data_IF_149472145040
#
_entry.id   IF_149472145040
#
_cell.length_a   1.000
_cell.length_b   1.000
_cell.length_c   1.000
_cell.angle_alpha   90.00
_cell.angle_beta   90.00
_cell.angle_gamma   90.00
#
_symmetry.space_group_name_H-M   'P 1'
#
loop_
_entity.id
_entity.type
_entity.pdbx_description
1 polymer ?
#
# COMPACT_ATOMS: atom_id res chain seq x y z
N UNK A 1 8.08 -3.65 14.40
CA UNK A 1 7.84 -3.49 12.61
C UNK A 1 7.75 -5.59 12.37
N UNK A 2 6.51 -4.83 11.89
CA UNK A 2 5.99 -5.75 11.18
C UNK A 2 5.54 -5.04 9.53
N UNK A 3 5.87 -6.01 8.37
CA UNK A 3 5.26 -5.38 7.33
C UNK A 3 4.32 -6.31 6.38
N UNK A 4 3.25 -5.90 6.25
CA UNK A 4 2.27 -6.64 5.25
C UNK A 4 1.81 -5.85 3.85
N UNK A 5 1.46 -6.92 2.70
CA UNK A 5 0.83 -6.56 1.61
C UNK A 5 0.01 -6.32 1.05
N UNK A 6 -0.79 -5.22 0.48
CA UNK A 6 -2.05 -5.19 -0.26
C UNK A 6 -1.80 -4.56 -1.59
N UNK A 7 -2.84 -5.12 -2.46
CA UNK A 7 -3.28 -4.39 -3.69
C UNK A 7 -3.56 -2.97 -3.47
N UNK A 8 -2.96 -2.45 -4.40
CA UNK A 8 -3.06 -0.96 -4.44
C UNK A 8 -4.16 -0.38 -5.31
N UNK A 9 -5.43 -0.48 -4.94
CA UNK A 9 -6.47 -0.24 -5.39
C UNK A 9 -6.40 1.18 -6.24
N UNK A 10 -5.87 2.51 -6.27
CA UNK A 10 -5.76 3.20 -7.00
C UNK A 10 -4.70 3.07 -8.36
N UNK A 11 -3.97 2.53 -7.83
CA UNK A 11 -2.95 2.41 -9.10
C UNK A 11 -3.59 0.77 -10.01
N UNK A 12 -4.52 0.20 -9.79
CA UNK A 12 -4.48 -1.49 -10.60
C UNK A 12 -3.77 -2.07 -9.95
N UNK A 13 -3.63 -3.37 -11.02
CA UNK A 13 -3.43 -4.69 -10.78
C UNK A 13 -1.94 -4.67 -11.20
N UNK A 14 -1.36 -5.35 -10.39
CA UNK A 14 0.40 -5.60 -10.40
C UNK A 14 1.15 -4.67 -9.62
N UNK A 15 -0.24 -3.44 -8.57
CA UNK A 15 0.81 -2.65 -8.03
C UNK A 15 0.11 -2.86 -6.40
N UNK A 16 1.37 -2.25 -5.61
CA UNK A 16 0.82 -3.59 -4.53
C UNK A 16 1.40 -1.73 -3.28
N UNK A 17 1.42 -2.35 -2.38
CA UNK A 17 1.47 -0.79 -0.98
C UNK A 17 2.43 -2.17 0.46
N UNK A 18 2.82 -1.94 0.65
CA UNK A 18 3.94 -2.41 1.75
C UNK A 18 3.83 -1.80 3.37
N UNK A 19 2.80 -1.62 4.11
CA UNK A 19 2.48 -0.98 5.23
C UNK A 19 3.23 -2.12 6.06
N UNK A 20 3.74 -1.33 6.73
CA UNK A 20 4.94 -1.12 8.19
C UNK A 20 4.41 -1.08 9.13
N UNK A 21 3.89 -1.24 9.98
CA UNK A 21 3.17 -1.20 11.71
C UNK A 21 4.77 -1.20 12.73
N UNK A 22 4.56 -0.23 13.76
CA UNK A 22 5.17 0.52 14.99
C UNK A 22 6.66 1.23 14.09
N UNK A 23 6.16 1.58 13.28
CA UNK A 23 7.44 2.51 12.32
C UNK A 23 8.14 3.42 13.32
N UNK A 24 8.77 3.91 13.86
CA UNK A 24 9.32 5.07 14.92
C UNK A 24 9.60 6.19 13.94
N UNK A 25 8.98 6.36 13.12
CA UNK A 25 9.58 7.48 12.04
C UNK A 25 10.80 8.19 11.92
N UNK A 26 11.68 8.26 10.80
CA UNK A 26 13.22 8.36 9.99
C UNK A 26 12.78 9.56 9.35
N UNK A 27 14.21 10.47 9.46
CA UNK A 27 13.53 11.58 8.68
C UNK A 27 14.00 11.58 7.36
N UNK A 28 14.53 10.31 6.48
CA UNK A 28 14.29 10.04 5.32
C UNK A 28 14.00 8.44 5.26
N UNK A 29 13.60 7.51 4.22
CA UNK A 29 13.12 6.14 4.07
C UNK A 29 14.08 6.40 3.15
N UNK A 30 15.25 4.94 3.32
CA UNK A 30 16.20 4.19 3.15
C UNK A 30 15.59 3.48 2.10
N UNK A 31 16.33 2.92 1.21
CA UNK A 31 16.32 2.06 -0.09
C UNK A 31 16.03 0.77 0.66
N UNK A 32 14.90 0.05 1.05
CA UNK A 32 14.92 -1.31 1.28
C UNK A 32 15.02 -2.70 0.59
N UNK A 33 15.30 -3.73 0.98
CA UNK A 33 15.89 -5.09 0.58
C UNK A 33 14.79 -5.86 1.21
N UNK A 34 14.77 -7.16 0.30
CA UNK A 34 13.35 -8.38 0.49
C UNK A 34 14.45 -9.56 0.54
N UNK A 35 14.14 -10.33 1.44
CA UNK A 35 15.07 -11.60 1.07
C UNK A 35 13.71 -12.35 1.60
N UNK A 36 13.83 -13.95 0.64
CA UNK A 36 13.40 -15.28 0.32
C UNK A 36 13.93 -15.98 1.49
N UNK A 37 12.93 -16.58 2.48
CA UNK A 37 13.51 -17.32 3.82
C UNK A 37 13.78 -19.06 3.23
N UNK A 38 13.51 -19.05 2.51
CA UNK A 38 13.34 -20.65 2.11
C UNK A 38 14.96 -20.63 1.31
N UNK A 39 15.30 -19.67 0.51
CA UNK A 39 16.30 -19.89 -0.31
C UNK A 39 17.23 -18.67 0.30
N UNK A 40 17.28 -17.97 1.03
CA UNK A 40 17.95 -16.91 1.24
C UNK A 40 18.76 -15.94 -0.23
N UNK A 41 17.44 -15.64 -0.79
CA UNK A 41 18.25 -15.13 -2.02
C UNK A 41 17.06 -13.90 -1.86
N UNK A 42 17.87 -12.71 -2.36
CA UNK A 42 17.56 -11.43 -2.53
C UNK A 42 16.89 -11.17 -3.98
N UNK A 43 15.26 -10.36 -3.60
CA UNK A 43 14.72 -9.90 -5.05
C UNK A 43 15.66 -8.42 -5.29
N UNK A 44 15.54 -9.01 -7.22
CA UNK A 44 16.44 -7.55 -7.98
C UNK A 44 14.83 -6.70 -8.30
N UNK A 45 14.76 -5.54 -7.82
CA UNK A 45 13.33 -4.90 -8.84
C UNK A 45 14.62 -4.61 -10.22
N UNK A 46 15.43 -4.65 -10.65
CA UNK A 46 16.00 -4.11 -11.77
C UNK A 46 16.14 -5.44 -12.75
N UNK A 47 14.80 -5.58 -13.22
CA UNK A 47 14.02 -6.57 -14.44
C UNK A 47 15.17 -5.91 -16.05
N UNK A 48 16.37 -6.56 -16.05
CA UNK A 48 17.40 -5.93 -16.94
C UNK A 48 17.36 -7.91 -17.52
N UNK A 49 17.14 -8.85 -16.65
CA UNK A 49 17.47 -9.74 -16.76
C UNK A 49 16.07 -10.54 -16.30
N UNK A 50 15.18 -11.01 -17.28
CA UNK A 50 13.68 -11.72 -16.82
C UNK A 50 13.85 -13.30 -16.04
N UNK A 51 15.55 -13.67 -16.46
CA UNK A 51 15.73 -15.40 -15.89
C UNK A 51 15.77 -15.71 -14.76
N UNK A 52 16.07 -14.55 -13.52
CA UNK A 52 16.77 -14.42 -12.37
C UNK A 52 16.23 -13.26 -11.50
N UNK A 53 15.07 -12.95 -10.74
CA UNK A 53 14.48 -11.91 -10.21
C UNK A 53 14.99 -12.03 -8.69
N UNK A 54 15.57 -13.33 -8.28
CA UNK A 54 15.99 -13.67 -6.70
C UNK A 54 17.36 -13.86 -6.85
N UNK A 55 18.45 -13.29 -6.53
CA UNK A 55 19.82 -13.15 -6.61
C UNK A 55 20.69 -13.27 -4.94
N UNK A 56 21.73 -13.68 -5.25
CA UNK A 56 22.45 -14.29 -4.00
C UNK A 56 23.24 -13.17 -3.29
N UNK A 57 23.13 -11.48 -4.05
CA UNK A 57 23.70 -10.29 -4.04
C UNK A 57 22.58 -9.51 -2.85
N UNK A 58 22.83 -8.85 -2.00
CA UNK A 58 21.85 -7.99 -1.27
C UNK A 58 21.70 -6.78 -2.18
N UNK A 59 20.39 -6.78 -3.20
CA UNK A 59 19.80 -5.80 -3.81
C UNK A 59 19.00 -5.17 -3.53
N UNK A 60 19.35 -3.47 -3.07
CA UNK A 60 18.45 -2.19 -3.08
C UNK A 60 17.53 -1.86 -3.78
N UNK A 61 16.52 -2.37 -3.21
CA UNK A 61 14.94 -1.39 -3.86
C UNK A 61 14.61 -0.58 -3.71
N UNK A 62 14.51 0.58 -5.01
CA UNK A 62 13.84 1.96 -3.68
C UNK A 62 12.59 2.39 -3.99
N UNK A 63 12.21 2.76 -2.99
CA UNK A 63 10.62 3.10 -2.71
C UNK A 63 9.96 4.08 -3.67
N UNK A 64 8.84 3.44 -4.74
CA UNK A 64 8.65 4.49 -5.61
C UNK A 64 8.10 5.86 -5.13
N UNK A 65 7.06 5.34 -3.85
CA UNK A 65 6.73 6.39 -3.44
C UNK A 65 6.51 6.16 -1.34
N UNK A 66 6.63 6.78 -0.53
CA UNK A 66 5.98 6.42 0.38
C UNK A 66 5.27 7.84 1.51
N UNK A 67 4.40 7.05 2.55
CA UNK A 67 4.31 8.48 3.17
C UNK A 67 4.08 7.48 4.49
N UNK A 68 3.79 8.36 5.64
CA UNK A 68 3.89 7.90 7.05
C UNK A 68 2.31 8.62 7.24
N UNK A 69 1.77 7.21 8.54
CA UNK A 69 0.23 7.72 8.77
C UNK A 69 0.21 7.03 9.92
N UNK A 70 -0.05 7.77 10.88
CA UNK A 70 -0.52 7.15 12.59
C UNK A 70 0.56 6.27 12.91
N UNK A 71 1.90 6.85 12.81
CA UNK A 71 3.25 5.44 13.12
C UNK A 71 3.49 4.30 12.44
N UNK A 72 2.62 4.72 11.27
CA UNK A 72 2.87 3.23 9.99
C UNK A 72 3.73 3.84 8.89
N UNK A 73 3.96 3.19 8.13
CA UNK A 73 4.71 3.49 6.90
C UNK A 73 4.60 3.00 5.67
N UNK A 74 4.08 3.64 4.66
CA UNK A 74 3.72 2.87 3.64
C UNK A 74 4.36 3.08 2.33
N UNK A 75 4.33 2.08 1.87
CA UNK A 75 5.86 2.23 0.50
C UNK A 75 4.65 1.67 -0.49
N UNK A 76 4.46 2.52 -1.68
CA UNK A 76 3.87 2.08 -3.08
C UNK A 76 5.02 1.09 -3.64
N UNK A 77 4.74 -0.35 -4.10
CA UNK A 77 5.59 -1.36 -4.94
C UNK A 77 4.89 -1.28 -6.24
N UNK A 78 5.61 -1.37 -7.73
CA UNK A 78 5.25 -1.65 -8.76
C UNK A 78 5.36 -3.00 -9.11
N UNK A 79 4.72 -3.74 -10.42
CA UNK A 79 4.63 -4.98 -10.70
C UNK A 79 5.95 -6.19 -10.42
N UNK A 80 6.96 -5.38 -10.51
CA UNK A 80 8.37 -5.64 -10.35
C UNK A 80 8.95 -6.59 -9.14
N UNK A 81 8.26 -6.24 -8.19
CA UNK A 81 8.05 -6.68 -6.64
C UNK A 81 7.00 -7.14 -6.43
N UNK A 82 6.00 -6.49 -6.73
CA UNK A 82 4.84 -7.45 -6.14
C UNK A 82 4.49 -8.42 -6.74
N UNK A 83 4.79 -8.96 -8.12
CA UNK A 83 3.95 -10.24 -8.78
C UNK A 83 5.09 -11.04 -8.23
N UNK A 84 6.54 -11.13 -7.78
CA UNK A 84 7.49 -12.06 -7.40
C UNK A 84 7.26 -12.39 -6.06
N UNK A 85 6.24 -11.61 -5.18
CA UNK A 85 6.09 -12.31 -3.83
C UNK A 85 4.79 -13.56 -3.72
N UNK A 86 4.46 -14.20 -3.04
CA UNK A 86 3.81 -15.17 -3.01
C UNK A 86 3.56 -15.52 -1.57
N UNK A 87 2.30 -16.10 -1.23
CA UNK A 87 1.58 -16.37 0.06
C UNK A 87 2.28 -17.96 0.92
N UNK A 88 2.80 -18.95 -0.19
CA UNK A 88 3.35 -19.77 0.15
C UNK A 88 4.91 -19.68 0.56
N UNK A 89 5.30 -18.68 0.28
CA UNK A 89 6.76 -18.25 0.60
C UNK A 89 6.90 -17.03 2.00
N UNK A 90 7.74 -17.45 2.73
CA UNK A 90 8.19 -16.80 3.86
C UNK A 90 8.93 -15.57 3.88
N UNK A 91 9.29 -14.29 4.15
CA UNK A 91 9.91 -13.20 3.60
C UNK A 91 10.23 -12.37 4.61
N UNK A 92 11.88 -11.85 4.83
CA UNK A 92 12.40 -10.50 5.15
C UNK A 92 12.31 -9.56 4.53
N UNK A 93 11.62 -8.46 5.46
CA UNK A 93 12.35 -7.27 4.77
C UNK A 93 13.11 -6.35 5.40
N UNK A 94 14.34 -5.58 5.32
CA UNK A 94 15.47 -4.53 5.88
C UNK A 94 15.66 -3.31 5.41
N UNK A 95 15.18 -2.37 6.22
CA UNK A 95 15.74 -0.82 5.57
C UNK A 95 17.84 -1.00 5.44
N UNK A 96 18.03 -0.41 4.40
CA UNK A 96 19.78 -0.58 4.22
C UNK A 96 20.05 -1.86 4.80
N UNK A 97 21.07 -1.57 6.14
CA UNK A 97 21.87 -2.58 6.70
C UNK A 97 21.30 -3.14 7.88
N UNK A 98 19.89 -2.16 8.44
CA UNK A 98 19.28 -2.32 9.77
C UNK A 98 18.99 -3.85 9.94
N UNK A 99 18.19 -3.79 10.72
CA UNK A 99 17.64 -5.20 11.56
C UNK A 99 16.33 -6.24 10.45
N UNK A 100 16.42 -6.96 10.01
CA UNK A 100 15.76 -7.63 9.09
C UNK A 100 14.28 -7.82 10.16
N UNK A 101 12.81 -7.47 9.54
CA UNK A 101 11.89 -7.62 10.33
C UNK A 101 10.69 -8.81 9.05
N UNK A 102 9.96 -9.20 9.85
CA UNK A 102 8.78 -10.33 8.62
C UNK A 102 8.07 -9.20 7.77
N UNK A 103 7.98 -10.03 6.86
CA UNK A 103 6.94 -9.46 6.07
C UNK A 103 6.26 -10.60 5.04
N UNK A 104 4.70 -10.22 5.56
CA UNK A 104 3.34 -11.25 5.00
C UNK A 104 2.81 -10.61 4.08
N UNK A 105 2.91 -12.00 3.58
CA UNK A 105 2.14 -11.89 1.80
C UNK A 105 0.80 -12.86 2.57
N UNK A 106 -0.69 -12.43 2.43
CA UNK A 106 -1.90 -12.48 2.88
C UNK A 106 -2.17 -13.85 1.69
N UNK A 107 -2.54 -14.93 2.15
CA UNK A 107 -3.01 -16.03 1.22
C UNK A 107 -4.19 -14.95 0.23
N UNK A 108 -5.02 -14.19 0.82
CA UNK A 108 -5.70 -13.03 -0.02
C UNK A 108 -5.28 -11.67 0.15
N UNK A 109 -4.97 -10.98 -1.43
CA UNK A 109 -4.16 -9.92 -1.18
C UNK A 109 -5.37 -9.13 -1.35
N UNK A 110 -5.63 -8.13 0.07
CA UNK A 110 -6.62 -6.93 0.53
C UNK A 110 -6.24 -5.76 -0.74
N UNK A 111 -7.31 -5.19 -1.05
CA UNK A 111 -7.04 -3.81 -1.20
C UNK A 111 -7.35 -2.83 -0.78
N UNK A 112 -6.01 -1.78 -1.00
CA UNK A 112 -5.59 -0.39 0.04
C UNK A 112 -5.45 0.28 -0.83
N UNK A 113 -6.37 1.81 -0.14
CA UNK A 113 -5.89 3.09 -0.75
C UNK A 113 -5.11 3.98 0.05
N UNK A 114 -4.27 4.11 -0.35
CA UNK A 114 -2.94 5.04 0.11
C UNK A 114 -3.91 6.97 0.41
N UNK A 115 -3.52 7.26 2.09
CA UNK A 115 -4.01 8.27 2.71
C UNK A 115 -3.33 9.25 1.65
N UNK A 116 -4.50 10.14 0.99
CA UNK A 116 -3.20 11.44 0.35
C UNK A 116 -2.39 12.31 1.54
N UNK A 117 -1.04 12.53 0.56
CA UNK A 117 -0.15 13.37 1.57
C UNK A 117 -0.47 15.09 1.72
N UNK A 118 -2.13 15.14 1.73
CA UNK A 118 -2.50 16.21 1.82
C UNK A 118 -3.63 16.98 2.17
N UNK A 119 -4.26 16.08 3.05
CA UNK A 119 -5.49 15.98 4.06
C UNK A 119 -5.51 17.05 5.02
N UNK A 120 -5.31 18.26 4.54
CA UNK A 120 -6.44 19.58 5.49
C UNK A 120 -7.60 19.08 4.67
N UNK A 121 -8.62 19.03 5.79
CA UNK A 121 -10.00 19.08 6.09
C UNK A 121 -10.66 17.42 5.00
N UNK A 122 -11.67 17.35 6.21
CA UNK A 122 -13.14 17.09 6.38
C UNK A 122 -12.82 15.99 7.36
N UNK A 123 -13.50 15.88 9.21
CA UNK A 123 -14.37 15.20 9.46
C UNK A 123 -15.63 14.55 8.67
N UNK A 124 -15.29 12.97 9.49
CA UNK A 124 -16.59 12.24 9.21
C UNK A 124 -18.19 12.78 8.82
N UNK A 125 -18.53 11.57 8.19
CA UNK A 125 -20.32 12.11 7.72
C UNK A 125 -20.59 11.00 6.82
N UNK A 126 -20.81 9.42 6.97
CA UNK A 126 -21.44 8.94 6.28
C UNK A 126 -21.62 8.55 4.47
N UNK A 127 -22.10 7.17 4.52
CA UNK A 127 -22.58 6.27 3.15
C UNK A 127 -23.88 7.06 2.43
N UNK A 128 -23.71 7.40 0.97
CA UNK A 128 -25.24 7.48 0.60
C UNK A 128 -25.83 6.29 0.00
N UNK A 129 -27.03 6.52 -0.08
CA UNK A 129 -27.77 5.70 -0.59
C UNK A 129 -28.62 6.70 -1.46
N UNK A 130 -28.66 6.38 -2.35
CA UNK A 130 -29.84 6.14 -3.98
C UNK A 130 -30.57 7.99 -4.23
N UNK A 131 -30.85 8.11 -5.33
CA UNK A 131 -31.75 9.13 -5.52
C UNK A 131 -33.31 8.17 -5.81
N UNK A 132 -34.14 9.01 -4.99
CA UNK A 132 -35.62 8.92 -5.29
C UNK A 132 -36.60 9.91 -4.88
N UNK A 133 -36.92 10.13 -6.65
CA UNK A 133 -38.01 11.10 -6.68
C UNK A 133 -38.50 11.92 -5.90
N UNK A 134 -38.62 13.24 -6.00
CA UNK A 134 -39.34 14.52 -5.47
C UNK A 134 -39.96 14.54 -6.62
N UNK A 135 -41.83 14.43 -6.88
CA UNK A 135 -42.27 15.64 -7.77
C UNK A 135 -42.93 15.92 -6.43
N UNK A 136 -43.09 17.75 -6.49
CA UNK A 136 -44.07 18.82 -5.83
C UNK A 136 -45.33 19.01 -6.14
N UNK A 137 -46.35 18.19 -5.53
CA UNK A 137 -47.33 18.76 -5.81
C UNK A 137 -47.99 20.08 -5.64
N UNK A 138 -48.70 20.97 -6.75
CA UNK A 138 -49.36 22.24 -6.98
C UNK A 138 -50.21 22.33 -5.68
N UNK A 139 -49.94 23.98 -5.57
CA UNK A 139 -51.11 25.01 -4.99
C UNK A 139 -51.11 25.51 -3.58
N UNK A 140 -50.67 27.00 -2.96
CA UNK A 140 -51.03 27.44 -2.04
C UNK A 140 -51.47 28.85 -2.56
N UNK A 141 -53.01 29.03 -1.90
CA UNK A 141 -53.79 29.99 -2.22
C UNK A 141 -53.75 31.07 -1.43
N UNK A 142 -53.76 32.67 -1.66
CA UNK A 142 -54.01 33.48 -0.90
C UNK A 142 -54.62 33.41 0.66
N UNK A 143 -54.41 34.65 1.38
CA UNK A 143 -55.34 35.67 1.51
C UNK A 143 -54.72 37.08 1.44
N UNK A 144 -55.22 38.19 0.63
CA UNK A 144 -55.89 39.18 1.34
C UNK A 144 -55.64 40.16 2.48
N UNK A 145 -54.86 41.16 2.51
CA UNK A 145 -55.55 42.73 2.97
C UNK A 145 -55.14 43.68 1.87
#
# INVERSE_FOLDING_TARGET
>A
MKATIFQDAQRGEGYGIIDIADFPGMSEIPPFVIQRLSDGLYLNEKGRDPASKWVGSRESIRPEQCYIDRGRLFIAIGPAVFNELDSLESYSMAFGTGQPFHLIVPETLQTAVLPSPGGVGAIAGQPAPDPADEAPVKVTAKPEA
#
